data_IF_692951975692
#
_entry.id   IF_692951975692
#
_cell.length_a   1.000
_cell.length_b   1.000
_cell.length_c   1.000
_cell.angle_alpha   90.00
_cell.angle_beta   90.00
_cell.angle_gamma   90.00
#
_symmetry.space_group_name_H-M   'P 1'
#
loop_
_entity.id
_entity.type
_entity.pdbx_description
1 polymer ?
#
# COMPACT_ATOMS: atom_id res chain seq x y z
N UNK A 1 28.98 -2.55 29.73
CA UNK A 1 27.83 -3.03 29.84
C UNK A 1 27.00 -2.34 29.02
N UNK A 2 26.66 -2.88 27.90
CA UNK A 2 25.57 -2.99 26.98
C UNK A 2 24.26 -2.81 26.96
N UNK A 3 23.79 -1.83 26.85
CA UNK A 3 22.03 -1.60 27.24
C UNK A 3 21.64 -1.56 25.88
N UNK A 4 21.23 -3.05 25.18
CA UNK A 4 20.25 -3.09 24.44
C UNK A 4 18.76 -2.85 24.78
N UNK A 5 17.76 -1.81 24.97
CA UNK A 5 16.88 -1.71 24.97
C UNK A 5 15.88 -2.12 23.88
N UNK A 6 15.43 -3.07 24.00
CA UNK A 6 14.10 -3.55 23.55
C UNK A 6 12.81 -2.62 23.34
N UNK A 7 13.79 -2.03 21.47
CA UNK A 7 12.20 -1.83 20.94
C UNK A 7 11.46 -2.62 20.65
N UNK A 8 11.62 -4.18 20.28
CA UNK A 8 10.65 -4.86 20.16
C UNK A 8 9.61 -5.61 20.70
N UNK A 9 9.94 -4.72 22.19
CA UNK A 9 8.57 -5.06 23.66
C UNK A 9 7.75 -4.13 23.55
N UNK A 10 8.27 -2.59 22.81
CA UNK A 10 6.48 -1.82 22.62
C UNK A 10 5.97 -1.97 21.51
N UNK A 11 6.62 -2.50 20.44
CA UNK A 11 5.75 -2.90 19.12
C UNK A 11 5.06 -3.94 19.38
N UNK A 12 5.71 -5.02 20.16
CA UNK A 12 4.81 -6.57 20.75
C UNK A 12 3.89 -5.83 21.21
N UNK A 13 3.95 -4.80 22.80
CA UNK A 13 2.70 -4.62 23.40
C UNK A 13 1.72 -3.64 22.99
N UNK A 14 1.77 -2.97 21.89
CA UNK A 14 1.01 -2.22 20.91
C UNK A 14 0.30 -3.30 20.43
N UNK A 15 0.38 -3.81 19.54
CA UNK A 15 -0.05 -4.92 18.97
C UNK A 15 -0.87 -6.08 19.36
N UNK A 16 -0.29 -6.11 20.80
CA UNK A 16 -1.30 -7.24 21.34
C UNK A 16 -2.92 -6.41 21.70
N UNK A 17 -2.77 -5.07 21.55
CA UNK A 17 -4.10 -4.29 22.07
C UNK A 17 -4.99 -4.53 21.21
N UNK A 18 -4.71 -4.72 20.06
CA UNK A 18 -5.57 -5.03 19.03
C UNK A 18 -6.51 -5.86 18.81
N UNK A 19 -7.60 -6.30 18.77
CA UNK A 19 -8.41 -7.82 18.59
C UNK A 19 -8.96 -7.41 16.64
N UNK A 20 -8.55 -8.83 16.93
CA UNK A 20 -8.90 -8.80 15.14
C UNK A 20 -10.45 -8.66 14.55
N UNK A 21 -10.65 -7.84 15.25
CA UNK A 21 -12.76 -6.68 15.15
C UNK A 21 -12.34 -5.64 14.89
N UNK A 22 -10.85 -5.03 15.49
CA UNK A 22 -10.91 -3.84 15.48
C UNK A 22 -10.13 -2.93 14.13
N UNK A 23 -10.11 -3.41 13.25
CA UNK A 23 -8.99 -3.09 12.21
C UNK A 23 -10.08 -2.06 11.16
N UNK A 24 -11.02 -2.38 11.29
CA UNK A 24 -12.33 -1.98 11.11
C UNK A 24 -13.20 -0.43 11.58
N UNK A 25 -12.40 -0.66 12.84
CA UNK A 25 -13.52 0.39 13.55
C UNK A 25 -13.10 2.01 13.28
N UNK A 26 -14.25 2.22 14.05
CA UNK A 26 -14.16 3.97 13.73
C UNK A 26 -12.85 4.61 14.43
N UNK A 27 -12.29 3.92 15.61
CA UNK A 27 -11.06 4.37 16.27
C UNK A 27 -10.04 4.03 15.13
N UNK A 28 -9.83 3.24 14.42
CA UNK A 28 -8.60 3.05 14.14
C UNK A 28 -9.00 3.74 12.90
N UNK A 29 -10.25 3.78 11.92
CA UNK A 29 -10.03 5.26 10.97
C UNK A 29 -9.13 6.36 11.68
N UNK A 30 -9.82 6.76 12.68
CA UNK A 30 -9.55 7.96 12.68
C UNK A 30 -8.06 8.27 13.37
N UNK A 31 -7.68 7.19 14.02
CA UNK A 31 -6.35 6.76 13.84
C UNK A 31 -5.11 7.09 12.45
N UNK A 32 -5.94 6.58 11.30
CA UNK A 32 -5.09 6.51 9.94
C UNK A 32 -5.09 7.72 9.54
N UNK A 33 -6.77 8.67 9.93
CA UNK A 33 -6.92 9.93 9.30
C UNK A 33 -5.79 11.37 9.64
N UNK A 34 -5.80 10.71 11.12
CA UNK A 34 -4.62 11.44 11.99
C UNK A 34 -3.34 11.32 11.50
N UNK A 35 -3.14 9.78 11.52
CA UNK A 35 -1.66 9.76 10.33
C UNK A 35 -1.51 10.38 9.15
N UNK A 36 -2.08 10.12 8.59
CA UNK A 36 -2.47 11.01 7.22
C UNK A 36 -2.18 12.61 7.12
N UNK A 37 -3.04 12.75 8.19
CA UNK A 37 -3.11 14.23 8.09
C UNK A 37 -2.05 15.18 8.94
N UNK A 38 -1.01 14.28 9.51
CA UNK A 38 -0.08 15.00 10.43
C UNK A 38 1.09 14.52 9.43
N UNK A 39 1.44 13.76 8.34
CA UNK A 39 2.27 13.61 7.15
C UNK A 39 2.23 14.72 5.89
N UNK A 40 0.99 14.62 5.68
CA UNK A 40 0.80 16.05 4.49
C UNK A 40 0.84 17.49 4.85
N UNK A 41 0.20 17.61 6.01
CA UNK A 41 0.29 18.55 6.59
C UNK A 41 -1.56 19.43 6.56
N UNK A 42 -2.28 18.60 5.58
CA UNK A 42 -3.32 19.19 5.10
C UNK A 42 -4.23 17.43 5.46
N UNK A 43 -5.80 18.11 5.34
CA UNK A 43 -6.80 17.60 5.42
C UNK A 43 -6.77 16.00 5.03
N UNK A 44 -6.86 14.97 5.42
CA UNK A 44 -6.89 13.81 4.88
C UNK A 44 -8.27 12.92 5.57
N UNK A 45 -8.82 12.17 5.06
CA UNK A 45 -10.07 11.29 5.31
C UNK A 45 -9.89 9.80 4.81
N UNK A 46 -9.86 8.82 5.45
CA UNK A 46 -9.95 7.46 5.24
C UNK A 46 -11.29 6.54 5.26
N UNK A 47 -11.45 6.46 4.06
CA UNK A 47 -12.94 5.59 4.31
C UNK A 47 -12.30 3.75 3.53
N UNK A 48 -13.14 2.66 4.22
CA UNK A 48 -13.22 1.29 4.01
C UNK A 48 -13.66 1.27 2.52
N UNK A 49 -13.65 1.01 1.83
CA UNK A 49 -14.36 0.72 0.59
C UNK A 49 -14.29 -1.03 -0.36
N UNK A 50 -15.04 -1.14 -1.14
CA UNK A 50 -15.07 -2.29 -1.98
C UNK A 50 -13.88 -2.47 -3.08
N UNK A 51 -12.42 -1.82 -2.78
CA UNK A 51 -11.57 -1.65 -3.60
C UNK A 51 -10.63 -3.04 -3.29
N UNK A 52 -9.95 -3.62 -4.65
CA UNK A 52 -8.84 -4.40 -4.23
C UNK A 52 -7.72 -4.03 -3.51
N UNK A 53 -7.50 -3.05 -3.44
CA UNK A 53 -6.05 -2.79 -2.63
C UNK A 53 -5.97 -1.05 -1.94
N UNK A 54 -5.85 -0.24 -2.47
CA UNK A 54 -5.95 1.67 -1.98
C UNK A 54 -6.03 2.02 -2.77
N UNK A 55 -6.31 3.54 -2.59
CA UNK A 55 -6.47 4.45 -3.83
C UNK A 55 -6.80 5.91 -3.02
N UNK A 56 -5.89 6.84 -3.80
CA UNK A 56 -5.95 8.39 -2.95
C UNK A 56 -6.33 8.69 -3.76
N UNK A 57 -7.37 10.18 -3.65
CA UNK A 57 -7.91 11.23 -4.30
C UNK A 57 -7.82 12.97 -3.85
N UNK A 58 -8.23 13.52 -5.26
CA UNK A 58 -8.31 15.28 -4.40
C UNK A 58 -9.67 15.32 -4.60
N UNK A 59 -10.43 15.73 -3.16
CA UNK A 59 -12.08 15.83 -3.43
C UNK A 59 -12.17 17.39 -3.20
N UNK A 60 -11.90 18.02 -4.63
CA UNK A 60 -11.63 19.49 -4.63
C UNK A 60 -12.71 20.38 -3.75
N UNK A 61 -13.99 20.20 -4.55
CA UNK A 61 -15.22 20.38 -3.89
C UNK A 61 -15.28 20.47 -2.26
N UNK A 62 -14.08 19.75 -1.58
CA UNK A 62 -14.14 19.39 0.16
C UNK A 62 -13.08 20.10 0.54
N UNK A 63 -11.88 20.54 0.10
CA UNK A 63 -10.74 20.51 -0.15
C UNK A 63 -9.68 19.92 1.16
N UNK A 64 -10.08 18.32 0.55
CA UNK A 64 -9.21 17.48 1.67
C UNK A 64 -8.83 16.17 0.31
N UNK A 65 -8.21 15.28 0.89
CA UNK A 65 -7.18 14.04 0.23
C UNK A 65 -8.44 13.04 0.46
N UNK A 66 -8.80 11.86 -0.01
CA UNK A 66 -9.38 10.95 0.12
C UNK A 66 -8.20 9.37 0.27
N UNK A 67 -8.58 8.46 1.02
CA UNK A 67 -7.31 7.40 0.86
C UNK A 67 -8.78 6.43 0.84
N UNK A 68 -9.14 5.73 0.24
CA UNK A 68 -9.49 4.94 0.29
C UNK A 68 -8.81 3.61 0.42
N UNK A 69 -9.55 2.17 1.47
CA UNK A 69 -8.90 1.30 1.59
C UNK A 69 -9.90 0.25 1.05
N UNK A 70 -9.04 -0.88 1.18
CA UNK A 70 -9.38 -2.62 0.95
C UNK A 70 -10.61 -2.41 2.13
N UNK A 71 -11.93 -2.90 2.30
CA UNK A 71 -12.76 -3.26 3.64
C UNK A 71 -13.20 -4.71 3.87
N UNK A 72 -12.44 -5.80 2.61
CA UNK A 72 -12.99 -6.88 2.67
C UNK A 72 -11.54 -7.14 3.24
N UNK A 73 -11.94 -8.57 3.81
CA UNK A 73 -11.08 -9.60 4.90
C UNK A 73 -10.11 -10.14 3.32
N UNK A 74 -8.09 -10.15 3.75
CA UNK A 74 -7.39 -10.39 2.83
C UNK A 74 -7.59 -12.19 3.05
N UNK A 75 -7.27 -12.66 1.69
CA UNK A 75 -6.69 -14.19 2.13
C UNK A 75 -5.52 -14.24 2.96
N UNK A 76 -5.53 -14.49 4.10
CA UNK A 76 -4.11 -14.30 4.84
C UNK A 76 -3.32 -16.18 4.70
N UNK A 77 -3.72 -16.72 4.26
CA UNK A 77 -3.32 -18.05 4.27
C UNK A 77 -1.96 -18.23 3.61
N UNK A 78 -1.36 -18.34 4.29
CA UNK A 78 0.03 -18.65 5.54
C UNK A 78 0.68 -17.10 5.39
N UNK A 79 0.75 -16.11 5.63
CA UNK A 79 1.75 -15.21 5.80
C UNK A 79 2.75 -14.93 6.84
N UNK A 80 2.38 -15.89 8.03
CA UNK A 80 3.59 -16.37 8.83
C UNK A 80 3.79 -17.58 8.86
N UNK A 81 5.22 -17.88 8.28
CA UNK A 81 5.82 -19.05 8.43
C UNK A 81 5.87 -19.63 9.52
N UNK A 82 5.73 -18.59 10.93
CA UNK A 82 6.12 -19.02 12.30
C UNK A 82 4.77 -19.07 13.43
N UNK A 83 3.22 -18.81 12.71
CA UNK A 83 1.96 -18.78 13.65
C UNK A 83 1.96 -17.83 14.12
N UNK A 84 2.59 -16.77 13.93
CA UNK A 84 2.66 -15.54 15.50
C UNK A 84 2.59 -14.53 14.90
N UNK A 85 1.37 -13.82 14.03
CA UNK A 85 0.41 -12.70 13.82
C UNK A 85 -0.99 -12.89 13.86
N UNK A 86 -1.87 -12.77 14.83
CA UNK A 86 -2.90 -12.70 14.56
C UNK A 86 -3.67 -12.38 13.31
N UNK A 87 -4.45 -12.25 12.36
CA UNK A 87 -5.56 -12.07 11.39
C UNK A 87 -5.66 -10.41 11.34
N UNK A 88 -6.30 -9.88 12.60
CA UNK A 88 -6.56 -8.39 13.02
C UNK A 88 -5.23 -7.50 12.67
N UNK A 89 -3.93 -8.15 13.18
CA UNK A 89 -2.30 -7.73 13.53
C UNK A 89 -2.12 -7.64 11.96
N UNK A 90 -2.34 -8.39 10.84
CA UNK A 90 -1.87 -8.71 9.89
C UNK A 90 -2.91 -7.33 8.93
N UNK A 91 -3.78 -7.18 9.34
CA UNK A 91 -4.93 -6.64 8.37
C UNK A 91 -4.57 -5.11 8.93
N UNK A 92 -4.03 -4.87 10.09
CA UNK A 92 -3.89 -3.29 10.52
C UNK A 92 -2.33 -3.49 9.75
N UNK A 93 -1.63 -3.77 9.97
CA UNK A 93 -0.19 -3.70 9.47
C UNK A 93 -0.29 -3.08 8.03
N UNK A 94 -0.77 -3.99 7.21
CA UNK A 94 -1.65 -3.98 6.01
C UNK A 94 -1.77 -2.48 5.60
N UNK A 95 -2.96 -2.01 6.26
CA UNK A 95 -3.65 -0.94 6.30
C UNK A 95 -2.42 0.38 6.11
N UNK A 96 -1.91 0.39 6.97
CA UNK A 96 -1.01 1.13 7.27
C UNK A 96 -0.11 1.35 6.43
N UNK A 97 0.71 0.22 5.87
CA UNK A 97 1.22 -0.03 4.59
C UNK A 97 0.73 0.72 3.69
N UNK A 98 -0.60 0.58 3.43
CA UNK A 98 -0.97 1.33 2.16
C UNK A 98 -1.39 2.85 2.30
N UNK A 99 -1.86 3.20 4.16
CA UNK A 99 -1.56 4.53 4.08
C UNK A 99 -0.74 5.52 3.62
N UNK A 100 0.23 4.98 3.66
CA UNK A 100 1.91 4.93 3.68
C UNK A 100 2.04 5.36 2.14
N UNK A 101 1.84 4.49 1.41
CA UNK A 101 1.79 4.01 -0.35
C UNK A 101 1.00 5.67 -0.80
N UNK A 102 -0.58 5.67 -0.23
CA UNK A 102 -1.33 6.65 -0.87
C UNK A 102 -0.68 7.88 -0.37
N UNK A 103 0.02 7.94 0.38
CA UNK A 103 0.55 8.97 1.17
C UNK A 103 1.30 9.45 0.33
N UNK A 104 2.81 8.97 -0.19
CA UNK A 104 3.50 9.23 -1.56
C UNK A 104 2.77 9.56 -2.83
N UNK A 105 1.91 9.14 -3.11
CA UNK A 105 1.29 10.05 -4.06
C UNK A 105 0.63 11.34 -3.90
N UNK A 106 0.09 11.59 -2.89
CA UNK A 106 -0.51 12.80 -1.98
C UNK A 106 0.59 13.79 -2.09
N UNK A 107 1.96 13.12 -1.60
CA UNK A 107 3.26 14.72 -1.90
C UNK A 107 4.07 14.22 -3.11
N UNK A 108 3.99 13.23 -3.83
CA UNK A 108 4.97 13.74 -4.89
C UNK A 108 4.39 13.25 -6.34
N UNK A 109 3.31 13.01 -6.63
CA UNK A 109 2.45 12.68 -7.83
C UNK A 109 1.58 13.97 -8.21
N UNK A 110 2.35 14.37 -9.17
CA UNK A 110 1.95 15.55 -10.20
C UNK A 110 0.97 14.70 -11.08
N UNK A 111 -0.48 14.97 -10.65
CA UNK A 111 -1.36 14.42 -11.42
C UNK A 111 -2.21 15.22 -12.61
N UNK A 112 -1.46 16.45 -13.25
CA UNK A 112 -1.83 17.25 -13.75
C UNK A 112 -0.88 16.67 -15.14
N UNK A 113 0.22 16.40 -14.97
CA UNK A 113 1.10 15.84 -15.79
C UNK A 113 1.27 14.69 -16.49
N UNK A 114 0.56 13.87 -14.96
CA UNK A 114 -0.07 12.28 -15.18
C UNK A 114 -1.09 12.25 -16.16
N UNK A 115 -2.01 13.14 -16.19
CA UNK A 115 -2.89 13.15 -16.97
C UNK A 115 -2.72 13.52 -18.37
N UNK A 116 -1.58 14.73 -18.62
CA UNK A 116 -1.77 15.11 -19.81
C UNK A 116 -0.84 14.51 -20.32
N UNK A 117 -0.29 13.53 -19.95
CA UNK A 117 0.54 12.24 -20.25
C UNK A 117 -0.02 11.08 -21.11
N UNK A 118 -1.63 11.09 -20.45
CA UNK A 118 -2.24 9.98 -20.64
C UNK A 118 -3.46 10.36 -21.95
N UNK A 119 -3.42 12.01 -22.12
CA UNK A 119 -4.18 12.34 -23.37
C UNK A 119 -3.32 12.79 -24.64
N UNK A 120 -2.13 12.02 -24.72
CA UNK A 120 -1.65 11.91 -25.93
C UNK A 120 -2.14 10.76 -26.58
N UNK A 121 -2.27 9.36 -26.21
CA UNK A 121 -2.89 8.58 -26.49
C UNK A 121 -4.06 8.72 -27.25
N UNK A 122 -4.69 8.49 -28.34
CA UNK A 122 -5.77 8.72 -28.90
C UNK A 122 -7.18 7.51 -28.59
N UNK A 123 -6.92 5.98 -28.45
CA UNK A 123 -6.89 4.83 -28.22
C UNK A 123 -7.72 4.49 -26.64
N UNK A 124 -8.80 4.34 -26.34
CA UNK A 124 -8.95 4.13 -24.69
C UNK A 124 -7.59 2.63 -24.29
N UNK A 125 -8.09 1.88 -25.10
CA UNK A 125 -6.71 1.13 -24.89
C UNK A 125 -5.70 1.17 -24.68
N UNK A 126 -5.34 2.36 -25.58
CA UNK A 126 -3.84 2.36 -25.24
C UNK A 126 -3.81 3.26 -24.03
N UNK A 127 -4.65 4.22 -23.81
CA UNK A 127 -4.62 4.59 -22.61
C UNK A 127 -4.35 4.22 -21.16
N UNK A 128 -5.45 3.13 -21.65
CA UNK A 128 -5.68 2.42 -19.81
C UNK A 128 -4.75 1.53 -20.45
N UNK A 129 -3.51 1.27 -20.78
CA UNK A 129 -2.07 0.44 -20.70
C UNK A 129 -0.80 1.88 -20.60
N UNK A 130 -1.13 2.28 -20.66
CA UNK A 130 -0.34 3.46 -20.45
C UNK A 130 -0.54 3.88 -18.55
N UNK A 131 -1.56 4.14 -18.68
CA UNK A 131 -1.66 4.56 -17.24
C UNK A 131 -1.28 3.29 -16.24
N UNK A 132 -1.81 1.49 -16.64
CA UNK A 132 -1.33 1.37 -15.54
C UNK A 132 1.02 1.04 -15.35
N UNK A 133 0.84 1.33 -16.92
CA UNK A 133 2.53 1.98 -16.79
C UNK A 133 3.00 2.27 -15.99
N UNK A 134 2.15 3.83 -16.39
CA UNK A 134 3.18 5.03 -16.03
C UNK A 134 2.49 4.45 -13.85
N UNK A 135 1.59 3.73 -13.58
CA UNK A 135 1.54 3.62 -12.32
C UNK A 135 2.21 2.41 -11.41
N UNK A 136 2.46 1.76 -12.55
CA UNK A 136 3.56 0.68 -11.95
C UNK A 136 5.14 1.56 -11.91
N UNK A 137 5.40 2.16 -12.75
CA UNK A 137 6.76 2.88 -12.66
C UNK A 137 7.01 3.65 -11.62
N UNK A 138 5.57 4.77 -11.77
CA UNK A 138 5.58 5.66 -10.52
C UNK A 138 5.84 5.10 -8.60
N UNK A 139 4.85 3.82 -8.38
CA UNK A 139 4.49 3.14 -7.16
C UNK A 139 6.38 2.98 -6.90
N UNK A 140 7.00 2.15 -8.02
CA UNK A 140 8.20 1.73 -7.62
C UNK A 140 9.40 3.26 -7.10
N UNK A 141 9.30 4.34 -7.57
CA UNK A 141 9.77 5.71 -7.09
C UNK A 141 9.37 6.01 -6.09
N UNK A 142 8.17 5.66 -5.61
CA UNK A 142 7.29 6.43 -4.57
C UNK A 142 7.54 6.08 -3.70
N UNK A 143 8.05 4.36 -3.58
CA UNK A 143 8.12 3.51 -2.61
C UNK A 143 9.61 3.48 -1.85
N UNK A 144 10.48 4.08 -2.93
CA UNK A 144 12.08 4.30 -2.70
C UNK A 144 11.88 5.36 -2.03
N UNK A 145 11.15 6.29 -2.23
CA UNK A 145 11.51 7.57 -1.85
C UNK A 145 10.66 7.72 -0.27
N UNK A 146 8.80 7.37 -0.20
CA UNK A 146 8.56 6.78 1.43
C UNK A 146 9.16 6.05 2.25
N UNK A 147 9.75 5.13 1.78
CA UNK A 147 10.61 4.16 2.51
C UNK A 147 11.95 5.28 4.09
N UNK A 148 12.71 6.09 2.77
CA UNK A 148 13.34 6.62 3.39
C UNK A 148 12.83 7.87 4.19
N UNK A 149 11.89 8.59 3.50
CA UNK A 149 11.22 9.80 4.08
C UNK A 149 10.00 9.39 5.27
N UNK A 150 9.59 8.61 5.49
CA UNK A 150 8.77 8.14 6.72
C UNK A 150 9.65 7.22 7.40
N UNK A 151 10.73 6.23 7.34
CA UNK A 151 11.51 5.43 7.63
C UNK A 151 10.37 4.39 8.18
N UNK A 152 10.02 3.78 7.04
CA UNK A 152 8.68 2.82 6.98
C UNK A 152 9.12 1.98 6.34
N UNK A 153 10.02 0.98 6.35
CA UNK A 153 10.25 0.45 4.65
C UNK A 153 9.70 -0.96 5.27
N UNK A 154 9.32 -1.56 6.59
CA UNK A 154 9.42 -3.15 6.93
C UNK A 154 8.05 -2.81 6.36
N UNK A 155 6.57 -2.03 7.10
CA UNK A 155 5.63 -1.38 6.88
C UNK A 155 5.13 -2.02 5.60
N UNK A 156 6.00 -1.37 4.12
CA UNK A 156 5.85 -1.44 2.96
C UNK A 156 6.24 -2.61 2.65
N UNK A 157 7.17 -3.49 2.91
CA UNK A 157 7.24 -4.80 2.55
C UNK A 157 6.73 -5.55 2.77
N UNK A 158 5.98 -5.68 4.15
CA UNK A 158 4.74 -6.57 4.89
C UNK A 158 3.76 -6.32 3.76
N UNK A 159 3.12 -4.82 3.39
CA UNK A 159 1.67 -4.58 2.72
C UNK A 159 2.24 -5.49 1.47
N UNK A 160 3.09 -5.02 1.18
CA UNK A 160 3.77 -6.11 -0.23
C UNK A 160 3.55 -7.50 -0.45
N UNK A 161 3.87 -8.15 0.86
CA UNK A 161 4.52 -9.37 0.82
C UNK A 161 2.88 -9.90 1.24
N UNK A 162 1.83 -9.56 1.73
CA UNK A 162 0.82 -9.67 2.28
C UNK A 162 -0.23 -9.45 1.03
N UNK A 163 0.01 -8.46 0.38
CA UNK A 163 -0.90 -8.32 -1.07
C UNK A 163 -0.09 -8.90 -2.23
N UNK A 164 0.91 -9.43 -2.18
CA UNK A 164 1.06 -10.67 -3.38
C UNK A 164 0.57 -11.81 -3.14
N UNK A 165 0.67 -12.13 -1.76
CA UNK A 165 0.10 -13.43 -1.54
C UNK A 165 -1.28 -13.85 -1.63
N UNK A 166 -2.18 -12.81 -0.74
CA UNK A 166 -3.56 -12.40 -0.92
C UNK A 166 -4.14 -12.34 -2.12
N UNK A 167 -3.61 -11.06 -3.23
CA UNK A 167 -3.91 -11.54 -4.61
C UNK A 167 -3.33 -12.80 -5.55
N UNK A 168 -2.22 -13.56 -5.34
CA UNK A 168 -1.16 -14.06 -6.55
C UNK A 168 -1.40 -15.72 -5.74
N UNK A 169 -1.43 -15.82 -4.44
CA UNK A 169 -1.20 -17.19 -3.98
C UNK A 169 0.30 -17.72 -4.08
N UNK A 170 1.36 -16.34 -4.81
CA UNK A 170 2.61 -16.85 -4.39
C UNK A 170 3.27 -15.54 -3.56
N UNK A 171 4.78 -15.96 -3.27
CA UNK A 171 5.08 -14.96 -2.61
C UNK A 171 6.05 -13.86 -3.90
N UNK A 172 6.24 -12.69 -3.33
CA UNK A 172 6.92 -11.80 -4.96
C UNK A 172 7.68 -12.41 -5.64
N UNK A 173 8.96 -13.13 -5.03
CA UNK A 173 9.88 -13.74 -5.39
C UNK A 173 9.90 -14.67 -6.55
N UNK A 174 8.92 -15.82 -6.28
CA UNK A 174 8.22 -16.56 -6.57
C UNK A 174 7.14 -15.78 -8.56
N UNK A 175 6.73 -14.95 -7.79
CA UNK A 175 6.08 -14.55 -9.61
C UNK A 175 6.85 -13.83 -10.14
N UNK A 176 8.10 -13.00 -9.66
CA UNK A 176 8.74 -12.43 -10.41
C UNK A 176 9.38 -13.56 -11.46
N UNK A 177 9.79 -14.42 -10.73
CA UNK A 177 10.55 -15.81 -11.38
C UNK A 177 9.78 -16.43 -12.36
N UNK A 178 8.42 -17.18 -11.90
CA UNK A 178 7.41 -17.24 -12.41
C UNK A 178 7.28 -16.60 -14.31
N UNK A 179 7.32 -15.09 -14.45
CA UNK A 179 7.10 -14.34 -15.07
C UNK A 179 7.86 -14.17 -16.35
N UNK A 180 9.28 -14.73 -15.52
CA UNK A 180 10.51 -14.35 -16.07
C UNK A 180 10.76 -15.41 -17.24
N UNK A 181 10.37 -16.19 -16.91
CA UNK A 181 10.35 -17.76 -17.64
C UNK A 181 8.73 -18.18 -18.31
N UNK A 182 7.87 -17.61 -18.49
CA UNK A 182 6.50 -17.80 -18.62
C UNK A 182 6.12 -16.77 -19.51
N UNK A 183 6.73 -15.57 -19.63
CA UNK A 183 6.31 -14.59 -20.84
C UNK A 183 7.07 -14.20 -21.87
N UNK A 184 7.04 -14.78 -22.88
CA UNK A 184 7.45 -13.91 -24.31
C UNK A 184 7.64 -12.71 -24.15
N UNK A 185 6.01 -11.90 -23.17
CA UNK A 185 6.34 -10.66 -23.73
C UNK A 185 6.93 -10.34 -22.40
N UNK A 186 8.13 -9.54 -22.45
CA UNK A 186 9.25 -8.74 -21.71
C UNK A 186 8.72 -7.65 -20.75
N UNK A 187 7.55 -7.24 -21.39
CA UNK A 187 6.35 -6.10 -20.91
C UNK A 187 5.68 -6.56 -19.97
N UNK A 188 4.85 -7.86 -19.99
CA UNK A 188 4.26 -8.62 -18.60
C UNK A 188 5.00 -8.40 -17.89
N UNK A 189 6.50 -9.07 -18.01
CA UNK A 189 7.71 -9.41 -16.98
C UNK A 189 8.41 -8.09 -16.03
N UNK A 190 7.79 -7.31 -16.95
CA UNK A 190 8.08 -5.54 -16.49
C UNK A 190 7.49 -4.87 -15.49
N UNK A 191 6.21 -5.48 -15.97
CA UNK A 191 4.61 -4.98 -14.93
C UNK A 191 4.97 -5.96 -13.49
N UNK A 192 5.08 -6.77 -13.61
CA UNK A 192 4.68 -8.08 -12.60
C UNK A 192 5.91 -8.25 -11.62
N UNK A 193 7.32 -7.63 -12.09
CA UNK A 193 8.46 -6.80 -11.35
C UNK A 193 8.71 -6.13 -10.64
N UNK A 194 8.27 -4.88 -10.99
CA UNK A 194 7.42 -3.45 -10.15
C UNK A 194 7.21 -3.72 -9.28
#
# INVERSE_FOLDING_TARGET
EQMQTSDDGLVSQVLQGISARSWKSNRRRSYLERLATLAVGSKVRVRFTGIETAACSWEEDRGYHEIQLRSDELDLNPVDEHGKLDSGTIHTLTQEGFVYHELGHVLITDFDAWMDALEQFSSLKKKAMAKQVLNAVEDVVLEAWIRDYFNCGQILDFKNQVTFHSLYGVDQAQAAEFYAYHTDDQFDALVWAI
#
